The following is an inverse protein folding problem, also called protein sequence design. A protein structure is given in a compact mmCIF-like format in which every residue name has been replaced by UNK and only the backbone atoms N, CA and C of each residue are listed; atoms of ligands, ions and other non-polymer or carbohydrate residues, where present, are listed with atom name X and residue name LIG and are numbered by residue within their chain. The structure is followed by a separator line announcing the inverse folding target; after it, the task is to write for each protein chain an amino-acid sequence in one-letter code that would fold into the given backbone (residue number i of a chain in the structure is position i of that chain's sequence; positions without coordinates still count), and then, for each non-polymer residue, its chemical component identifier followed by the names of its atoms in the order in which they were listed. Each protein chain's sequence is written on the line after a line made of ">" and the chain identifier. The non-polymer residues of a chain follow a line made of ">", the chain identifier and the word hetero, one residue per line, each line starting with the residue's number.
data_IF_574340472864
#
_entry.id   IF_574340472864
#
_cell.length_a   1.000
_cell.length_b   1.000
_cell.length_c   1.000
_cell.angle_alpha   90.00
_cell.angle_beta   90.00
_cell.angle_gamma   90.00
#
_symmetry.space_group_name_H-M   'P 1'
#
loop_
_entity.id
_entity.type
_entity.pdbx_description
1 polymer ?
#
# COMPACT_ATOMS: atom_id res chain seq x y z
N UNK A 1 -1.79 -9.21 26.23
CA UNK A 1 -1.76 -7.99 25.57
C UNK A 1 -3.25 -7.59 24.47
N UNK A 2 -4.89 -7.55 25.47
CA UNK A 2 -5.90 -7.03 24.52
C UNK A 2 -5.94 -5.90 23.80
N UNK A 3 -5.02 -4.87 23.58
CA UNK A 3 -5.28 -4.22 22.58
C UNK A 3 -5.05 -4.44 21.62
N UNK A 4 -4.49 -5.31 21.17
CA UNK A 4 -3.45 -5.31 19.72
C UNK A 4 -4.30 -6.10 18.97
N UNK A 5 -5.54 -7.08 19.17
CA UNK A 5 -5.79 -7.88 18.56
C UNK A 5 -7.37 -6.74 17.74
N UNK A 6 -7.52 -5.99 18.51
CA UNK A 6 -8.73 -4.74 18.17
C UNK A 6 -8.28 -3.73 16.65
N UNK A 7 -6.90 -3.38 17.24
CA UNK A 7 -6.28 -2.66 15.67
C UNK A 7 -5.98 -3.67 14.84
N UNK A 8 -5.69 -4.74 15.10
CA UNK A 8 -5.41 -5.35 14.13
C UNK A 8 -6.65 -6.32 13.18
N UNK A 9 -8.06 -6.58 13.87
CA UNK A 9 -9.40 -6.51 13.14
C UNK A 9 -9.64 -5.21 12.30
N UNK A 10 -9.17 -4.14 13.09
CA UNK A 10 -9.71 -2.88 12.23
C UNK A 10 -9.00 -2.73 11.16
N UNK A 11 -8.11 -2.82 11.01
CA UNK A 11 -7.51 -3.26 9.88
C UNK A 11 -7.67 -4.03 8.38
N UNK A 12 -8.16 -5.09 9.04
CA UNK A 12 -8.57 -6.19 8.21
C UNK A 12 -10.05 -6.21 7.66
N UNK A 13 -11.03 -5.57 8.75
CA UNK A 13 -12.18 -5.01 8.25
C UNK A 13 -11.86 -3.42 7.04
N UNK A 14 -11.26 -2.62 6.97
CA UNK A 14 -10.93 -1.46 6.16
C UNK A 14 -10.25 -2.33 4.70
N UNK A 15 -9.58 -3.06 4.89
CA UNK A 15 -8.94 -3.94 3.52
C UNK A 15 -9.83 -4.64 2.80
N UNK A 16 -11.06 -5.59 3.55
CA UNK A 16 -12.02 -6.55 3.20
C UNK A 16 -13.11 -5.17 2.43
N UNK A 17 -13.72 -3.75 3.07
CA UNK A 17 -13.99 -2.85 2.83
C UNK A 17 -13.41 -2.54 1.02
N UNK A 18 -12.54 -2.16 1.23
CA UNK A 18 -11.85 -1.73 0.27
C UNK A 18 -11.73 -2.87 -1.22
N UNK A 19 -11.55 -4.61 -0.64
CA UNK A 19 -12.32 -5.15 -1.61
C UNK A 19 -13.27 -5.64 -2.08
N UNK A 20 -14.64 -4.73 -1.54
CA UNK A 20 -15.40 -4.82 -1.81
C UNK A 20 -16.37 -3.62 -2.92
N UNK A 21 -15.30 -2.87 -3.81
CA UNK A 21 -15.64 -1.99 -4.47
C UNK A 21 -14.71 -2.29 -5.44
N UNK A 22 -15.27 -2.41 -7.12
CA UNK A 22 -14.76 -3.04 -7.87
C UNK A 22 -13.25 -2.13 -8.50
N UNK A 23 -12.07 -2.08 -9.08
CA UNK A 23 -11.26 -1.49 -8.99
C UNK A 23 -9.54 -1.99 -8.94
N UNK A 24 -9.19 -1.54 -9.67
CA UNK A 24 -7.57 -2.04 -9.96
C UNK A 24 -6.29 -0.84 -9.00
N UNK A 25 -5.39 -2.03 -8.61
CA UNK A 25 -3.72 -1.06 -7.86
C UNK A 25 -2.83 -0.38 -8.86
N UNK A 26 -2.97 0.59 -9.46
CA UNK A 26 -2.18 1.39 -9.90
C UNK A 26 -0.52 1.57 -9.60
N UNK A 27 0.69 0.98 -9.92
CA UNK A 27 1.95 1.29 -9.32
C UNK A 27 2.16 2.94 -9.68
N UNK A 28 2.76 3.60 -8.65
CA UNK A 28 3.27 5.47 -8.59
C UNK A 28 4.52 4.71 -8.51
N UNK A 29 5.42 4.06 -7.86
CA UNK A 29 6.64 4.19 -7.52
C UNK A 29 7.04 2.52 -7.10
N UNK A 30 8.45 2.26 -8.02
CA UNK A 30 8.97 0.83 -7.78
C UNK A 30 10.53 1.48 -7.43
N UNK A 31 11.48 1.15 -6.21
CA UNK A 31 12.81 1.39 -5.84
C UNK A 31 13.66 0.08 -5.30
N UNK A 32 14.61 -0.08 -5.31
CA UNK A 32 15.29 -1.36 -4.30
C UNK A 32 15.42 -0.54 -3.70
N UNK A 33 15.96 0.45 -3.00
CA UNK A 33 16.26 1.39 -1.83
C UNK A 33 15.12 1.28 -0.79
N UNK A 34 15.68 0.82 0.11
CA UNK A 34 14.38 1.17 1.26
C UNK A 34 14.10 2.28 1.86
N UNK A 35 15.08 3.30 1.82
CA UNK A 35 15.68 4.93 2.10
C UNK A 35 14.34 5.45 0.89
N UNK A 36 14.39 5.35 -0.17
CA UNK A 36 13.81 6.09 -0.97
C UNK A 36 12.70 5.51 -0.42
N UNK A 37 11.93 4.22 -0.69
CA UNK A 37 10.33 3.77 -0.31
C UNK A 37 9.88 4.58 0.92
N UNK A 38 10.56 4.87 2.16
CA UNK A 38 9.83 5.70 3.00
C UNK A 38 9.90 7.14 3.08
N UNK A 39 11.11 7.58 2.10
CA UNK A 39 10.63 8.86 1.69
C UNK A 39 9.67 9.31 0.70
N UNK A 40 9.12 8.22 0.00
CA UNK A 40 7.99 8.18 -0.99
C UNK A 40 6.84 8.13 -0.43
N UNK A 41 6.51 6.98 0.95
CA UNK A 41 5.57 6.90 1.76
C UNK A 41 4.89 8.04 2.36
N UNK A 42 6.21 8.60 2.46
CA UNK A 42 5.76 9.94 3.82
C UNK A 42 5.64 10.90 2.71
N UNK A 43 5.87 11.25 1.49
CA UNK A 43 5.64 12.37 0.94
C UNK A 43 3.88 11.76 0.77
N UNK A 44 3.92 10.98 -0.04
CA UNK A 44 2.37 10.32 -0.46
C UNK A 44 1.62 10.53 0.71
N UNK A 45 1.85 10.28 2.22
CA UNK A 45 0.98 10.21 3.31
C UNK A 45 0.52 11.96 3.41
N UNK A 46 1.66 12.89 3.15
CA UNK A 46 1.67 14.61 3.11
C UNK A 46 0.99 15.02 1.87
N UNK A 47 0.66 14.32 1.05
CA UNK A 47 -0.35 14.49 -0.23
C UNK A 47 -1.84 14.61 0.26
N UNK A 48 -2.88 15.92 0.35
CA UNK A 48 -4.14 15.49 1.27
C UNK A 48 -5.08 15.26 -0.30
N UNK A 49 -4.87 14.06 -0.10
CA UNK A 49 -5.81 12.97 -1.10
C UNK A 49 -6.24 11.58 -1.01
N UNK A 50 -4.99 10.95 -0.91
CA UNK A 50 -4.82 9.53 -0.61
C UNK A 50 -5.02 8.90 0.76
N UNK A 51 -6.18 8.07 0.98
CA UNK A 51 -6.11 7.72 2.35
C UNK A 51 -5.47 6.41 2.56
N UNK A 52 -4.65 6.43 3.59
CA UNK A 52 -3.71 5.02 4.04
C UNK A 52 -3.78 3.89 3.45
N UNK A 53 -5.69 3.40 3.51
CA UNK A 53 -6.26 2.12 2.79
C UNK A 53 -6.34 1.77 1.45
N UNK A 54 -6.15 3.19 1.09
CA UNK A 54 -5.80 3.29 -0.89
C UNK A 54 -4.80 2.81 -1.08
N UNK A 55 -3.42 2.73 -0.33
CA UNK A 55 -2.17 2.74 -0.58
C UNK A 55 -1.80 1.43 0.06
N UNK A 56 -0.74 0.64 -0.81
CA UNK A 56 -0.10 -0.58 -1.06
C UNK A 56 1.02 -0.33 -1.07
N UNK A 57 1.54 -1.47 -0.44
CA UNK A 57 3.26 -1.93 -0.65
C UNK A 57 3.78 -2.94 -0.91
N UNK A 58 3.95 -3.21 -2.05
CA UNK A 58 4.45 -4.68 -2.57
C UNK A 58 5.95 -4.76 -2.17
N UNK A 59 6.21 -6.25 -1.42
CA UNK A 59 7.85 -6.38 -1.58
C UNK A 59 8.22 -7.44 -2.39
N UNK A 60 8.88 -7.50 -3.40
CA UNK A 60 9.49 -8.21 -4.12
C UNK A 60 10.57 -8.74 -3.72
N UNK A 61 10.36 -10.23 -2.97
CA UNK A 61 11.72 -10.15 -2.41
C UNK A 61 12.14 -11.07 -3.78
N UNK A 62 13.45 -11.29 -4.51
CA UNK A 62 13.90 -11.52 -5.46
C UNK A 62 14.66 -12.88 -4.97
N UNK A 63 14.55 -13.99 -5.24
CA UNK A 63 15.38 -15.69 -4.94
C UNK A 63 16.87 -14.77 -5.83
N UNK A 64 18.06 -14.92 -4.70
CA UNK A 64 19.27 -14.95 -4.54
C UNK A 64 19.85 -13.99 -6.18
N UNK A 65 19.62 -13.90 -6.88
CA UNK A 65 19.94 -13.74 -8.74
C UNK A 65 19.08 -11.90 -8.46
N UNK A 66 17.90 -11.93 -8.20
CA UNK A 66 17.31 -11.05 -8.42
C UNK A 66 17.74 -9.94 -6.95
N UNK A 67 17.24 -8.34 -7.16
CA UNK A 67 17.33 -7.99 -5.66
C UNK A 67 16.09 -7.66 -5.49
N UNK A 68 16.27 -7.82 -3.93
CA UNK A 68 14.62 -7.07 -3.47
C UNK A 68 13.79 -6.01 -4.17
N UNK A 69 13.00 -5.71 -4.19
CA UNK A 69 12.42 -4.81 -5.03
C UNK A 69 11.47 -4.12 -4.04
N UNK A 70 10.58 -2.43 -4.24
CA UNK A 70 9.78 -2.38 -3.18
C UNK A 70 8.45 -2.08 -4.38
N UNK A 71 7.12 -1.82 -4.58
CA UNK A 71 6.62 -1.34 -5.36
C UNK A 71 5.32 -0.47 -4.35
N UNK A 72 5.10 0.62 -4.38
CA UNK A 72 3.71 1.44 -3.67
C UNK A 72 3.02 1.61 -5.00
N UNK A 73 1.58 1.28 -4.46
CA UNK A 73 0.57 1.15 -5.61
C UNK A 73 -0.41 2.06 -4.61
N UNK A 74 -1.26 2.67 -5.75
CA UNK A 74 -2.87 3.23 -5.01
C UNK A 74 -3.91 2.73 -5.58
N UNK A 75 -4.92 2.39 -5.03
CA UNK A 75 -6.54 1.57 -5.35
C UNK A 75 -6.90 2.95 -6.22
N UNK A 76 -7.31 1.66 -7.49
CA UNK A 76 -8.38 3.21 -8.06
C UNK A 76 -9.37 2.52 -8.40
N UNK A 77 -10.72 2.92 -7.73
CA UNK A 77 -12.59 2.34 -8.35
C UNK A 77 -12.40 2.52 -9.71
N UNK A 78 -12.91 1.11 -10.05
CA UNK A 78 -13.56 1.50 -11.52
C UNK A 78 -14.31 2.35 -12.05
N UNK A 79 -15.26 3.00 -10.82
CA UNK A 79 -16.03 4.17 -11.01
C UNK A 79 -15.67 5.68 -11.25
N UNK A 80 -13.78 6.01 -11.00
CA UNK A 80 -13.40 7.10 -11.08
C UNK A 80 -12.91 8.07 -12.32
N UNK A 81 -13.52 7.22 -13.97
CA UNK A 81 -13.11 7.90 -14.71
C UNK A 81 -13.98 9.10 -15.41
#
# INVERSE_FOLDING_TARGET
>A
MPGQQKRKRSRERAHRRAAAVPGHWEPLFSTQEQTELKEYVRRLAAERGISPECVRIDQFCGRLTHPTSYRVSVFVPEGSA
#
